data_IF_542369480303
#
_entry.id   IF_542369480303
#
_cell.length_a   1.000
_cell.length_b   1.000
_cell.length_c   1.000
_cell.angle_alpha   90.00
_cell.angle_beta   90.00
_cell.angle_gamma   90.00
#
_symmetry.space_group_name_H-M   'P 1'
#
loop_
_entity.id
_entity.type
_entity.pdbx_description
1 polymer ?
#
# COMPACT_ATOMS: atom_id res chain seq x y z
N UNK A 1 21.51 13.23 -4.51
CA UNK A 1 22.50 12.68 -4.17
C UNK A 1 21.93 11.93 -2.76
N UNK A 2 21.60 10.90 -2.97
CA UNK A 2 20.44 10.01 -1.79
C UNK A 2 21.89 9.21 -0.77
N UNK A 3 21.93 9.69 0.85
CA UNK A 3 22.40 9.14 1.44
C UNK A 3 22.38 7.96 1.60
N UNK A 4 23.47 7.18 0.64
CA UNK A 4 23.16 5.81 0.89
C UNK A 4 23.44 5.15 2.86
N UNK A 5 22.81 4.68 3.51
CA UNK A 5 23.51 4.44 4.84
C UNK A 5 24.29 3.65 4.74
N UNK A 6 25.15 3.54 4.68
CA UNK A 6 26.41 2.83 5.25
C UNK A 6 26.94 1.96 6.50
N UNK A 7 25.78 2.26 7.56
CA UNK A 7 25.61 1.44 8.66
C UNK A 7 25.35 0.15 8.66
N UNK A 8 26.20 -0.63 8.71
CA UNK A 8 26.36 -2.40 8.92
C UNK A 8 25.55 -2.85 10.33
N UNK A 9 24.04 -1.92 10.34
CA UNK A 9 23.42 -1.65 11.65
C UNK A 9 22.11 -2.78 11.03
N UNK A 10 22.05 -3.77 10.16
CA UNK A 10 20.57 -4.33 9.84
C UNK A 10 20.60 -5.68 10.50
N UNK A 11 21.14 -5.86 11.62
CA UNK A 11 21.03 -6.92 12.77
C UNK A 11 20.07 -6.73 13.55
N UNK A 12 19.92 -4.83 13.93
CA UNK A 12 19.25 -4.56 14.71
C UNK A 12 17.75 -3.98 13.86
N UNK A 13 17.88 -3.92 13.48
CA UNK A 13 16.50 -3.31 11.78
C UNK A 13 15.16 -4.43 12.24
N UNK A 14 15.14 -4.39 13.02
CA UNK A 14 13.49 -4.85 13.26
C UNK A 14 12.97 -4.43 12.27
N UNK A 15 12.08 -5.02 11.44
CA UNK A 15 10.73 -4.80 10.53
C UNK A 15 10.30 -3.78 11.68
N UNK A 16 9.43 -2.71 11.29
CA UNK A 16 8.59 -1.59 11.62
C UNK A 16 7.84 -2.11 12.35
N UNK A 17 6.99 -2.11 13.18
CA UNK A 17 5.74 -2.73 13.85
C UNK A 17 4.43 -1.77 12.89
N UNK A 18 3.56 -2.84 12.94
CA UNK A 18 2.47 -2.37 11.89
C UNK A 18 1.89 -1.00 12.19
N UNK A 19 2.08 -0.54 13.81
CA UNK A 19 1.77 0.70 13.56
C UNK A 19 2.36 1.90 13.25
N UNK A 20 3.83 1.39 12.76
CA UNK A 20 4.87 2.36 12.48
C UNK A 20 5.00 2.29 10.80
N UNK A 21 4.40 1.31 10.35
CA UNK A 21 4.47 1.00 9.33
C UNK A 21 3.12 1.78 8.52
N UNK A 22 1.88 1.71 9.13
CA UNK A 22 0.93 2.54 9.45
C UNK A 22 1.33 4.11 9.21
N UNK A 23 1.88 4.64 10.44
CA UNK A 23 2.20 6.18 10.43
C UNK A 23 2.75 6.56 9.62
N UNK A 24 4.05 5.63 9.01
CA UNK A 24 4.90 6.02 7.73
C UNK A 24 4.15 6.07 6.46
N UNK A 25 2.93 5.25 6.15
CA UNK A 25 1.92 5.20 4.85
C UNK A 25 1.08 6.64 5.10
N UNK A 26 0.87 6.77 5.97
CA UNK A 26 0.39 7.99 6.44
C UNK A 26 1.26 9.33 6.14
N UNK A 27 2.17 8.91 6.89
CA UNK A 27 3.26 10.47 6.35
C UNK A 27 3.23 10.16 5.04
N UNK A 28 3.36 9.53 4.25
CA UNK A 28 3.91 9.41 2.54
C UNK A 28 2.61 10.12 1.82
N UNK A 29 1.58 9.53 2.23
CA UNK A 29 -0.02 9.88 1.93
C UNK A 29 -0.50 11.00 2.44
N UNK A 30 0.23 11.78 3.13
CA UNK A 30 0.08 13.06 3.44
C UNK A 30 1.40 14.08 2.92
N UNK A 31 2.32 13.86 2.59
CA UNK A 31 3.53 14.28 1.55
C UNK A 31 2.51 14.12 -0.15
N UNK A 32 1.79 13.34 -0.67
CA UNK A 32 1.16 13.37 -1.71
C UNK A 32 0.43 14.54 -2.40
N UNK A 33 0.73 15.18 -3.54
CA UNK A 33 0.16 16.57 -3.82
C UNK A 33 -1.60 16.58 -3.71
N UNK A 34 -2.33 17.70 -3.62
CA UNK A 34 -3.64 17.70 -3.30
C UNK A 34 -4.20 17.18 -4.50
N UNK A 35 -3.93 17.27 -5.24
CA UNK A 35 -4.40 16.68 -6.52
C UNK A 35 -4.66 14.93 -6.86
N UNK A 36 -4.12 14.52 -6.05
CA UNK A 36 -3.86 12.73 -6.08
C UNK A 36 -4.83 12.86 -4.41
N UNK A 37 -4.86 13.66 -3.65
CA UNK A 37 -5.94 13.58 -2.06
C UNK A 37 -6.79 13.70 -2.67
N UNK A 38 -7.44 14.76 -3.15
CA UNK A 38 -8.76 15.20 -4.21
C UNK A 38 -9.63 13.59 -4.63
N UNK A 39 -8.43 12.89 -5.34
CA UNK A 39 -9.20 11.58 -6.23
C UNK A 39 -8.85 10.64 -5.28
N UNK A 40 -8.54 10.46 -4.04
CA UNK A 40 -8.05 9.28 -3.14
C UNK A 40 -9.20 10.03 -1.96
N UNK A 41 -10.80 10.49 -1.77
CA UNK A 41 -11.54 10.53 -0.70
C UNK A 41 -11.71 9.55 -0.24
N UNK A 42 -12.38 8.19 -0.94
CA UNK A 42 -12.68 7.35 -0.48
C UNK A 42 -11.82 6.43 -0.51
N UNK A 43 -10.49 6.46 0.07
CA UNK A 43 -9.34 5.21 0.43
C UNK A 43 -9.15 5.00 1.66
N UNK A 44 -9.22 3.70 1.92
CA UNK A 44 -8.82 2.99 2.84
C UNK A 44 -7.36 2.28 2.88
N UNK A 45 -6.53 3.04 3.51
CA UNK A 45 -5.02 2.26 3.55
C UNK A 45 -5.46 1.02 4.92
N UNK A 46 -4.81 0.00 4.40
CA UNK A 46 -4.49 -0.94 5.51
C UNK A 46 -2.72 -1.62 5.74
N UNK A 47 -2.37 -2.06 6.47
CA UNK A 47 -1.38 -2.93 6.31
C UNK A 47 -1.40 -4.22 6.66
N UNK A 48 -1.39 -5.17 6.26
CA UNK A 48 -0.89 -6.28 6.21
C UNK A 48 0.52 -6.90 6.59
N UNK A 49 0.39 -7.92 7.26
CA UNK A 49 1.84 -9.12 7.02
C UNK A 49 2.28 -9.78 5.36
N UNK A 50 1.26 -10.15 5.45
CA UNK A 50 1.20 -11.41 3.71
C UNK A 50 0.13 -11.39 2.83
N UNK A 51 0.09 -11.18 1.55
CA UNK A 51 -0.93 -11.19 1.16
C UNK A 51 -2.04 -12.82 1.82
N UNK A 52 -3.50 -12.65 1.18
CA UNK A 52 -4.09 -13.81 1.67
C UNK A 52 -3.62 -15.07 0.23
N UNK A 53 -4.28 -16.19 0.41
CA UNK A 53 -4.35 -17.09 -0.60
C UNK A 53 -4.81 -16.72 -1.98
N UNK A 54 -6.06 -16.21 -1.45
CA UNK A 54 -6.97 -15.77 -2.70
C UNK A 54 -5.79 -14.76 -3.94
N UNK A 55 -5.28 -13.70 -3.27
CA UNK A 55 -4.45 -13.00 -3.67
C UNK A 55 -2.89 -13.63 -4.70
N UNK A 56 -2.40 -14.21 -3.52
CA UNK A 56 -1.30 -14.70 -4.08
C UNK A 56 -1.80 -15.67 -5.38
N UNK A 57 -2.96 -16.47 -5.70
CA UNK A 57 -3.12 -17.21 -6.65
C UNK A 57 -3.32 -16.30 -7.78
N UNK A 58 -4.58 -15.70 -7.72
CA UNK A 58 -5.16 -14.75 -8.58
C UNK A 58 -3.72 -13.68 -8.66
N UNK A 59 -2.84 -13.01 -8.32
CA UNK A 59 -1.44 -12.74 -9.21
C UNK A 59 -0.57 -13.19 -9.58
N UNK A 60 -0.61 -14.56 -9.33
CA UNK A 60 0.47 -15.72 -9.34
C UNK A 60 2.21 -15.52 -8.91
N UNK A 61 1.46 -14.77 -7.74
CA UNK A 61 3.08 -14.28 -7.07
C UNK A 61 3.52 -15.63 -7.15
N UNK A 62 5.43 -15.80 -6.96
CA UNK A 62 6.44 -16.97 -6.88
C UNK A 62 6.69 -16.85 -5.56
N UNK A 63 6.42 -15.62 -4.86
CA UNK A 63 6.63 -15.53 -3.32
C UNK A 63 5.66 -14.28 -2.49
N UNK A 64 5.69 -14.27 -1.55
CA UNK A 64 4.91 -13.55 -0.50
C UNK A 64 5.58 -12.24 -0.45
N UNK A 65 7.14 -12.19 -0.56
CA UNK A 65 7.65 -10.44 -0.86
C UNK A 65 7.48 -9.93 -2.23
N UNK A 66 6.90 -10.61 -3.35
CA UNK A 66 6.84 -9.93 -4.38
C UNK A 66 5.47 -9.17 -4.87
N UNK A 67 5.17 -8.67 -3.73
CA UNK A 67 3.84 -8.15 -3.75
C UNK A 67 4.10 -7.22 -2.35
N UNK A 68 4.15 -6.26 -2.52
CA UNK A 68 4.73 -5.05 -1.60
C UNK A 68 3.64 -3.98 -1.23
N UNK A 69 2.43 -4.14 -2.21
CA UNK A 69 0.75 -3.80 -2.18
C UNK A 69 0.42 -3.90 -2.92
N UNK A 70 -0.65 -4.06 -2.80
CA UNK A 70 -2.32 -4.48 -3.61
C UNK A 70 -2.96 -3.25 -3.65
N UNK A 71 -3.46 -3.12 -4.59
CA UNK A 71 -4.74 -1.77 -4.75
C UNK A 71 -5.84 -2.19 -5.01
N UNK A 72 -6.97 -2.35 -4.46
CA UNK A 72 -8.34 -2.93 -4.73
C UNK A 72 -9.18 -1.56 -4.71
N UNK A 73 -9.41 -1.21 -6.37
CA UNK A 73 -10.24 -0.25 -6.80
C UNK A 73 -10.33 0.08 -7.73
N UNK A 74 -11.50 0.83 -8.44
CA UNK A 74 -11.48 1.38 -9.94
C UNK A 74 -10.49 2.69 -9.88
N UNK A 75 -9.89 2.05 -10.69
CA UNK A 75 -8.93 3.73 -11.41
C UNK A 75 -9.60 4.44 -11.73
N UNK A 76 -9.27 6.08 -11.88
CA UNK A 76 -9.99 6.95 -12.56
C UNK A 76 -10.72 7.13 -13.57
N UNK A 77 -9.85 5.99 -14.53
CA UNK A 77 -10.09 5.65 -16.25
C UNK A 77 -11.46 4.89 -15.81
N UNK A 78 -11.94 4.24 -14.77
CA UNK A 78 -13.12 2.80 -14.68
C UNK A 78 -14.13 3.91 -14.51
N UNK A 79 -13.90 4.79 -13.79
CA UNK A 79 -15.24 6.04 -13.46
C UNK A 79 -16.09 6.55 -14.12
N UNK A 80 -15.71 6.09 -15.14
CA UNK A 80 -16.70 6.62 -16.40
C UNK A 80 -18.23 5.93 -16.56
N UNK A 81 -18.24 4.67 -16.07
CA UNK A 81 -19.49 4.12 -15.70
C UNK A 81 -20.00 4.36 -14.27
N UNK A 82 -20.79 4.70 -14.03
CA UNK A 82 -21.61 5.84 -12.49
C UNK A 82 -22.28 4.35 -11.97
N UNK A 83 -22.23 3.66 -11.80
CA UNK A 83 -22.86 2.69 -10.89
C UNK A 83 -22.92 3.05 -9.06
N UNK A 84 -24.07 3.10 -9.22
CA UNK A 84 -24.06 3.69 -7.69
C UNK A 84 -24.20 2.53 -6.95
N UNK A 85 -23.08 2.28 -6.12
CA UNK A 85 -22.90 1.36 -5.04
C UNK A 85 -21.65 1.22 -5.25
N UNK A 86 -20.48 2.30 -5.37
CA UNK A 86 -19.29 2.22 -5.12
C UNK A 86 -18.53 1.62 -3.44
N UNK A 87 -18.19 0.51 -3.72
CA UNK A 87 -17.41 0.43 -2.56
C UNK A 87 -16.10 1.19 -2.36
N UNK A 88 -15.59 1.55 -1.05
CA UNK A 88 -14.25 2.79 -1.17
C UNK A 88 -13.17 1.78 -1.25
N UNK A 89 -11.95 2.86 -2.69
CA UNK A 89 -11.20 2.16 -2.88
C UNK A 89 -10.07 1.96 -1.54
N UNK A 90 -9.20 0.34 -2.13
CA UNK A 90 -8.68 0.49 -0.77
C UNK A 90 -7.66 -0.16 -1.11
N UNK A 91 -6.15 -0.44 -0.16
CA UNK A 91 -5.01 -0.18 -0.32
C UNK A 91 -4.21 -0.62 0.64
N UNK A 92 -3.98 -2.05 0.37
CA UNK A 92 -3.20 -2.85 1.21
C UNK A 92 -1.81 -2.61 1.46
N UNK A 93 -0.94 -2.65 2.17
CA UNK A 93 0.56 -2.41 2.12
C UNK A 93 0.74 -3.69 2.80
N UNK A 94 2.05 -4.13 2.19
CA UNK A 94 2.79 -5.66 3.11
C UNK A 94 3.46 -5.68 3.02
N UNK A 95 4.21 -5.69 4.80
CA UNK A 95 5.36 -4.86 5.14
C UNK A 95 6.81 -6.31 5.26
N UNK A 96 5.92 -7.28 4.53
CA UNK A 96 7.49 -8.47 4.77
C UNK A 96 7.75 -8.72 3.78
#
# INVERSE_FOLDING_TARGET
MARIDQTDDWQDRHAPTISTFESLALEAYSHLPDEFRKLTTNLTIEVEEFPDDDVFEDMALETPFDLLGLFEGRGISERFTVETGELPNRIRLYRR
#
